data_IF_486510358364
#
_entry.id   IF_486510358364
#
_cell.length_a   1.000
_cell.length_b   1.000
_cell.length_c   1.000
_cell.angle_alpha   90.00
_cell.angle_beta   90.00
_cell.angle_gamma   90.00
#
_symmetry.space_group_name_H-M   'P 1'
#
loop_
_entity.id
_entity.type
_entity.pdbx_description
1 polymer ?
#
# COMPACT_ATOMS: atom_id res chain seq x y z
N UNK A 1 -5.39 20.58 -10.29
CA UNK A 1 -4.35 20.48 -11.84
C UNK A 1 -4.38 18.87 -11.84
N UNK A 2 -4.33 18.29 -13.16
CA UNK A 2 -4.38 17.37 -13.51
C UNK A 2 -3.45 16.47 -13.32
N UNK A 3 -3.80 14.81 -13.07
CA UNK A 3 -2.15 13.83 -12.61
C UNK A 3 -1.89 13.55 -13.94
N UNK A 4 -1.77 14.33 -14.89
CA UNK A 4 -1.40 14.16 -16.42
C UNK A 4 -0.23 14.79 -16.71
N UNK A 5 1.22 13.64 -16.72
CA UNK A 5 2.52 13.76 -17.09
C UNK A 5 3.43 13.91 -15.22
N UNK A 6 2.82 13.80 -14.45
CA UNK A 6 3.43 13.84 -12.84
C UNK A 6 3.90 12.36 -13.02
N UNK A 7 4.86 12.36 -11.75
CA UNK A 7 5.28 11.02 -11.76
C UNK A 7 4.74 10.11 -10.55
N UNK A 8 4.45 8.99 -10.80
CA UNK A 8 4.59 8.33 -9.66
C UNK A 8 5.18 7.08 -9.42
N UNK A 9 5.42 6.54 -8.00
CA UNK A 9 6.06 5.42 -7.33
C UNK A 9 5.16 4.37 -6.79
N UNK A 10 5.15 3.37 -7.38
CA UNK A 10 4.51 2.44 -6.72
C UNK A 10 5.14 1.18 -6.24
N UNK A 11 5.70 0.67 -5.06
CA UNK A 11 5.98 -0.14 -4.77
C UNK A 11 5.50 -1.29 -4.42
N UNK A 12 5.70 -2.86 -4.33
CA UNK A 12 5.47 -4.17 -4.58
C UNK A 12 4.63 -4.22 -6.15
N UNK A 13 4.99 -3.60 -7.01
CA UNK A 13 4.41 -3.44 -8.26
C UNK A 13 4.09 -4.50 -9.30
N UNK A 14 4.95 -5.89 -9.00
CA UNK A 14 4.62 -7.19 -9.45
C UNK A 14 3.37 -7.99 -8.89
N UNK A 15 2.86 -7.44 -7.61
CA UNK A 15 2.20 -8.10 -6.53
C UNK A 15 0.36 -7.53 -7.41
N UNK A 16 -0.50 -8.78 -7.57
CA UNK A 16 -1.82 -8.23 -8.03
C UNK A 16 -2.33 -7.25 -7.66
N UNK A 17 -2.16 -6.37 -6.67
CA UNK A 17 -2.64 -5.31 -6.14
C UNK A 17 -2.30 -4.00 -7.08
N UNK A 18 -0.83 -4.19 -6.84
CA UNK A 18 0.60 -3.40 -7.47
C UNK A 18 0.64 -3.36 -8.96
N UNK A 19 -0.02 -4.46 -9.56
CA UNK A 19 -0.19 -4.18 -10.78
C UNK A 19 -1.21 -3.37 -11.69
N UNK A 20 -2.48 -3.88 -10.84
CA UNK A 20 -3.59 -3.54 -11.12
C UNK A 20 -3.62 -1.18 -10.62
N UNK A 21 -3.02 -0.90 -9.41
CA UNK A 21 -3.06 -0.05 -9.51
C UNK A 21 -1.69 0.39 -10.45
N UNK A 22 -0.69 0.31 -10.83
CA UNK A 22 0.27 1.12 -11.77
C UNK A 22 -0.86 1.25 -12.72
N UNK A 23 -1.33 0.28 -13.16
CA UNK A 23 -1.96 0.05 -14.72
C UNK A 23 -3.34 1.65 -14.86
N UNK A 24 -3.71 1.28 -13.45
CA UNK A 24 -4.96 2.49 -13.38
C UNK A 24 -4.35 3.67 -13.69
N UNK A 25 -3.03 4.46 -12.93
CA UNK A 25 -2.30 5.32 -12.43
C UNK A 25 -1.84 5.68 -14.18
N UNK A 26 -1.59 4.61 -14.73
CA UNK A 26 -0.78 5.20 -15.95
C UNK A 26 -1.96 5.24 -17.19
N UNK A 27 -3.19 4.58 -17.13
CA UNK A 27 -4.38 5.23 -17.64
C UNK A 27 -5.14 6.34 -16.86
N UNK A 28 -5.12 6.99 -15.85
CA UNK A 28 -5.48 8.22 -15.22
C UNK A 28 -4.05 9.15 -15.88
N UNK A 29 -3.16 9.03 -16.47
CA UNK A 29 -2.50 9.77 -17.35
C UNK A 29 -0.68 10.58 -16.03
N UNK A 30 -0.61 9.49 -15.03
CA UNK A 30 0.63 9.35 -14.40
C UNK A 30 2.16 8.89 -15.53
N UNK A 31 2.91 9.16 -15.37
CA UNK A 31 4.38 8.40 -15.16
C UNK A 31 4.78 7.45 -14.64
N UNK A 32 4.34 6.38 -14.48
CA UNK A 32 4.64 5.74 -13.09
C UNK A 32 5.91 4.71 -13.17
N UNK A 33 6.40 4.88 -12.35
CA UNK A 33 7.73 4.13 -11.76
C UNK A 33 7.16 2.64 -11.01
N UNK A 34 7.61 1.83 -11.59
CA UNK A 34 6.76 0.10 -10.98
C UNK A 34 8.15 -0.14 -10.62
N UNK A 35 7.97 -0.28 -8.96
CA UNK A 35 9.67 -0.84 -8.37
C UNK A 35 8.69 -2.30 -7.60
N UNK A 36 9.62 -3.11 -7.30
CA UNK A 36 9.75 -4.86 -6.54
C UNK A 36 10.89 -5.33 -6.31
N UNK A 37 10.91 -6.36 -5.57
CA UNK A 37 11.93 -6.70 -5.41
C UNK A 37 12.47 -7.76 -6.22
N UNK A 38 14.12 -8.01 -6.77
CA UNK A 38 14.11 -8.54 -7.77
C UNK A 38 14.28 -7.79 -8.94
N UNK A 39 15.65 -9.05 -9.70
CA UNK A 39 16.26 -8.22 -11.33
C UNK A 39 15.25 -7.61 -12.21
N UNK A 40 14.34 -8.23 -12.26
CA UNK A 40 13.36 -8.10 -13.56
C UNK A 40 12.42 -7.02 -13.32
N UNK A 41 12.31 -6.39 -12.14
CA UNK A 41 12.12 -5.18 -11.39
C UNK A 41 11.54 -4.00 -12.54
N UNK A 42 11.03 -2.94 -12.94
CA UNK A 42 11.86 -1.87 -13.63
C UNK A 42 12.37 -0.85 -12.94
N UNK A 43 12.33 -0.82 -11.66
CA UNK A 43 12.88 -0.54 -10.40
C UNK A 43 13.08 -1.08 -9.55
N UNK A 44 14.36 -1.92 -9.50
CA UNK A 44 14.71 -3.26 -8.73
C UNK A 44 14.63 -2.10 -6.96
N UNK A 45 14.37 -2.83 -6.02
CA UNK A 45 14.33 -2.13 -4.61
C UNK A 45 13.37 -3.50 -3.71
N UNK A 46 14.66 -3.23 -2.92
CA UNK A 46 14.20 -4.70 -0.90
C UNK A 46 13.59 -3.12 -0.25
N UNK A 47 12.63 -2.82 -0.15
CA UNK A 47 11.89 -1.88 0.67
C UNK A 47 12.40 -1.81 1.97
N UNK A 48 12.82 -2.91 2.49
CA UNK A 48 13.75 -3.42 3.97
C UNK A 48 15.07 -2.61 4.04
N UNK A 49 15.59 -2.16 2.79
CA UNK A 49 17.02 -1.51 2.82
C UNK A 49 16.60 -0.23 2.82
N UNK A 50 17.14 0.48 3.43
CA UNK A 50 17.36 2.39 2.87
C UNK A 50 18.22 2.38 1.88
N UNK A 51 19.46 1.98 1.91
CA UNK A 51 20.28 2.13 0.34
C UNK A 51 19.39 1.32 -0.51
N UNK A 52 18.75 0.51 -1.34
CA UNK A 52 17.91 0.16 -1.84
C UNK A 52 16.54 1.48 -2.11
N UNK A 53 16.01 1.85 -1.17
CA UNK A 53 15.02 2.26 -1.34
C UNK A 53 15.68 4.20 -1.71
N UNK A 54 16.98 4.41 -1.09
CA UNK A 54 17.94 5.84 -1.35
C UNK A 54 17.74 6.11 -3.39
N UNK A 55 18.36 4.51 -3.79
CA UNK A 55 18.65 4.30 -4.55
C UNK A 55 17.53 4.62 -5.66
N UNK A 56 16.40 3.67 -5.52
CA UNK A 56 15.15 3.88 -6.14
C UNK A 56 14.78 5.21 -6.24
N UNK A 57 14.84 5.72 -4.90
CA UNK A 57 14.17 7.61 -5.02
C UNK A 57 15.42 8.20 -6.37
N UNK A 58 16.91 7.81 -6.41
CA UNK A 58 17.55 8.63 -7.06
C UNK A 58 17.36 8.30 -8.62
N UNK A 59 16.96 6.76 -9.10
CA UNK A 59 16.72 6.22 -10.31
C UNK A 59 15.79 6.97 -10.59
N UNK A 60 14.57 7.33 -9.96
CA UNK A 60 13.35 7.47 -10.54
C UNK A 60 13.27 9.29 -10.76
N UNK A 61 13.91 9.72 -9.69
CA UNK A 61 14.29 11.56 -9.80
C UNK A 61 15.15 11.37 -11.05
N UNK A 62 15.93 11.01 -11.30
CA UNK A 62 16.85 11.10 -12.77
C UNK A 62 16.17 11.06 -14.23
N UNK A 63 15.46 9.98 -13.95
CA UNK A 63 14.33 9.47 -15.09
C UNK A 63 12.93 9.96 -15.64
N UNK A 64 12.39 10.48 -14.36
CA UNK A 64 10.71 10.42 -14.34
C UNK A 64 10.79 12.03 -13.76
N UNK A 65 11.72 12.93 -12.92
CA UNK A 65 11.60 13.65 -12.33
C UNK A 65 10.85 13.70 -10.57
N UNK A 66 10.83 14.72 -9.89
CA UNK A 66 10.04 13.98 -8.64
C UNK A 66 9.10 13.63 -8.53
N UNK A 67 8.83 12.52 -7.96
CA UNK A 67 7.68 12.45 -8.49
C UNK A 67 6.69 12.77 -7.40
N UNK A 68 5.69 13.19 -7.50
CA UNK A 68 4.41 13.62 -6.86
C UNK A 68 3.56 12.65 -6.49
N UNK A 69 3.25 11.53 -6.32
CA UNK A 69 2.27 9.94 -5.92
C UNK A 69 3.69 9.27 -5.42
N UNK A 70 3.62 8.48 -4.34
CA UNK A 70 4.05 7.57 -3.60
C UNK A 70 2.93 6.81 -3.34
N UNK A 71 2.98 5.11 -3.53
CA UNK A 71 1.69 4.72 -3.15
C UNK A 71 2.82 3.34 -2.81
N UNK A 72 2.54 3.16 -1.34
CA UNK A 72 3.30 1.62 -0.89
C UNK A 72 2.25 0.62 -0.96
N UNK A 73 2.88 -0.13 -1.92
CA UNK A 73 2.09 -1.72 -2.07
C UNK A 73 2.45 -2.61 -1.42
N UNK A 74 4.08 -2.93 -1.50
CA UNK A 74 4.93 -3.47 -1.09
C UNK A 74 4.39 -4.74 0.97
N UNK A 75 4.17 -5.91 0.26
CA UNK A 75 4.08 -5.97 2.00
C UNK A 75 3.63 -7.99 1.66
N UNK A 76 4.04 -8.31 3.20
CA UNK A 76 4.05 -9.97 2.97
C UNK A 76 2.96 -10.11 4.00
N UNK A 77 2.62 -11.55 4.13
CA UNK A 77 1.53 -11.97 5.04
C UNK A 77 1.85 -13.56 5.46
N UNK A 78 1.60 -13.87 6.75
CA UNK A 78 1.67 -14.99 7.15
C UNK A 78 0.48 -15.26 8.17
N UNK A 79 0.07 -16.56 8.40
CA UNK A 79 -1.27 -16.97 9.23
C UNK A 79 -0.37 -17.75 10.26
N UNK A 80 0.49 -17.94 11.33
CA UNK A 80 1.05 -18.20 12.11
C UNK A 80 -0.07 -17.89 13.95
N UNK A 81 0.26 -18.75 14.85
CA UNK A 81 -0.05 -18.70 16.20
C UNK A 81 1.28 -17.64 16.91
N UNK A 82 1.29 -16.98 17.88
CA UNK A 82 2.14 -16.17 18.31
C UNK A 82 3.41 -17.05 19.03
N UNK A 83 3.11 -18.26 19.62
CA UNK A 83 3.75 -19.47 19.92
C UNK A 83 4.46 -20.06 18.90
N UNK A 84 3.81 -20.10 17.77
CA UNK A 84 4.24 -21.01 16.17
C UNK A 84 5.43 -19.87 15.50
N UNK A 85 5.34 -18.53 15.82
CA UNK A 85 5.84 -17.05 15.06
C UNK A 85 7.76 -17.42 15.13
N UNK A 86 8.42 -17.58 14.43
CA UNK A 86 9.75 -17.49 14.74
C UNK A 86 10.38 -15.77 14.42
N UNK A 87 11.25 -15.55 15.16
CA UNK A 87 11.81 -14.31 15.29
C UNK A 87 12.00 -13.81 13.74
N UNK A 88 12.67 -14.66 12.70
CA UNK A 88 12.66 -14.45 11.01
C UNK A 88 11.44 -13.64 10.45
N UNK A 89 10.14 -14.55 10.62
CA UNK A 89 9.12 -14.28 10.18
C UNK A 89 8.28 -12.97 11.10
N UNK A 90 8.43 -12.73 11.77
CA UNK A 90 8.46 -11.18 12.85
C UNK A 90 8.69 -10.19 11.58
N UNK A 91 10.18 -10.37 11.76
CA UNK A 91 11.14 -9.30 11.17
C UNK A 91 10.36 -9.29 10.07
N UNK A 92 10.15 -10.17 9.03
CA UNK A 92 9.90 -10.05 7.73
C UNK A 92 8.94 -9.40 7.33
N UNK A 93 7.89 -9.71 8.35
CA UNK A 93 6.45 -9.03 8.24
C UNK A 93 6.48 -7.77 8.82
N UNK A 94 7.33 -7.14 9.76
CA UNK A 94 7.65 -5.43 10.37
C UNK A 94 8.35 -5.05 9.43
N UNK A 95 9.43 -5.12 9.21
CA UNK A 95 10.67 -4.72 8.32
C UNK A 95 10.05 -4.82 7.00
N UNK A 96 8.99 -5.49 6.44
CA UNK A 96 8.79 -5.27 4.74
C UNK A 96 7.48 -4.13 4.46
N UNK A 97 6.32 -4.59 5.95
CA UNK A 97 5.08 -3.78 6.00
C UNK A 97 5.36 -2.44 6.57
N UNK A 98 5.70 -2.62 7.43
CA UNK A 98 5.77 -1.01 8.46
C UNK A 98 7.12 -0.12 8.09
N UNK A 99 8.70 -1.05 8.36
CA UNK A 99 9.65 -0.39 8.34
C UNK A 99 9.71 0.31 6.63
N UNK A 100 9.54 -0.50 5.90
CA UNK A 100 9.41 -0.69 4.52
C UNK A 100 8.76 0.76 3.80
N UNK A 101 7.23 0.89 4.68
CA UNK A 101 6.81 1.75 4.34
C UNK A 101 6.84 3.37 5.01
N UNK A 102 7.65 3.15 6.22
CA UNK A 102 8.72 4.36 6.66
C UNK A 102 9.93 4.82 5.56
N UNK A 103 10.49 3.85 5.21
CA UNK A 103 12.24 3.97 4.41
C UNK A 103 11.54 4.54 3.64
N UNK A 104 10.28 4.37 2.76
CA UNK A 104 9.41 4.81 1.32
C UNK A 104 9.28 6.84 1.61
N UNK A 105 8.59 6.51 2.69
CA UNK A 105 8.00 7.82 2.65
C UNK A 105 8.96 8.78 3.58
N UNK A 106 9.99 8.67 4.40
CA UNK A 106 11.22 9.12 4.62
C UNK A 106 12.47 9.22 3.46
N UNK A 107 12.35 8.48 2.52
CA UNK A 107 13.14 9.24 1.10
C UNK A 107 12.23 9.85 0.13
N UNK A 108 11.12 10.00 0.24
CA UNK A 108 10.64 10.43 -1.01
C UNK A 108 9.12 11.68 -0.26
N UNK A 109 9.19 11.81 1.14
CA UNK A 109 8.47 13.34 1.20
C UNK A 109 9.10 13.96 1.10
N UNK A 110 10.54 14.24 1.39
CA UNK A 110 11.28 15.53 1.26
C UNK A 110 11.39 16.60 0.04
N UNK A 111 11.08 15.54 -1.17
CA UNK A 111 11.05 16.54 -2.53
C UNK A 111 9.39 17.59 -2.83
N UNK A 112 8.34 16.20 -1.79
CA UNK A 112 7.04 16.91 -2.01
C UNK A 112 7.04 17.97 -1.01
N UNK A 113 7.89 17.90 -0.01
CA UNK A 113 7.36 19.09 1.36
C UNK A 113 8.03 20.29 0.41
N UNK A 114 9.24 19.86 -0.07
CA UNK A 114 10.21 21.17 -0.95
C UNK A 114 9.23 21.85 -2.25
N UNK A 115 8.42 20.97 -2.56
CA UNK A 115 7.57 21.55 -3.36
C UNK A 115 6.10 21.95 -3.26
N UNK A 116 5.52 21.89 -1.99
CA UNK A 116 4.43 22.21 -1.03
C UNK A 116 3.01 21.87 -1.69
N UNK A 117 3.81 20.14 -2.54
CA UNK A 117 2.10 19.21 -3.61
C UNK A 117 2.96 17.97 -3.24
N UNK A 118 2.02 17.38 -2.79
CA UNK A 118 2.54 15.74 -3.11
C UNK A 118 1.08 14.83 -2.56
N UNK A 119 1.43 13.86 -3.03
CA UNK A 119 0.19 12.65 -2.55
C UNK A 119 1.18 11.60 -2.24
N UNK A 120 0.54 10.74 -0.74
CA UNK A 120 1.44 9.42 -0.28
C UNK A 120 -0.13 8.28 0.00
N UNK A 121 0.02 7.45 -0.63
CA UNK A 121 -1.54 6.09 -0.36
C UNK A 121 -0.17 5.22 0.32
N UNK A 122 -1.00 4.81 1.17
CA UNK A 122 -0.24 3.27 1.90
C UNK A 122 -1.42 2.21 2.15
N UNK A 123 -1.24 1.42 1.44
CA UNK A 123 -1.79 0.44 1.35
C UNK A 123 -1.41 -0.84 2.95
N UNK A 124 -2.43 -0.02 3.96
CA UNK A 124 -2.47 -1.07 4.99
C UNK A 124 -3.89 -2.18 4.74
N UNK A 125 -4.34 -2.33 5.51
CA UNK A 125 -5.76 -4.00 5.58
C UNK A 125 -6.33 -3.44 6.64
N UNK A 126 -7.80 -4.21 6.53
CA UNK A 126 -8.94 -4.33 7.84
C UNK A 126 -8.32 -5.12 8.98
N UNK A 127 -6.93 -5.80 8.47
CA UNK A 127 -6.33 -6.31 9.60
C UNK A 127 -5.58 -5.59 10.28
N UNK A 128 -5.61 -4.22 9.75
CA UNK A 128 -4.89 -3.16 10.79
C UNK A 128 -6.10 -2.39 11.58
N UNK A 129 -7.19 -2.70 11.32
CA UNK A 129 -8.32 -1.71 12.12
C UNK A 129 -9.12 -2.77 13.29
N UNK A 130 -9.00 -4.30 13.32
CA UNK A 130 -9.17 -4.90 13.26
C UNK A 130 -8.67 -5.96 13.83
N UNK A 131 -8.58 -7.05 14.89
CA UNK A 131 -8.06 -8.42 15.13
C UNK A 131 -8.84 -9.63 14.49
N UNK A 132 -7.19 -10.49 14.26
CA UNK A 132 -7.67 -11.47 13.50
C UNK A 132 -7.18 -12.77 14.03
N UNK A 133 -7.72 -14.02 14.06
CA UNK A 133 -7.15 -14.94 14.35
C UNK A 133 -5.68 -15.15 13.62
N UNK A 134 -4.67 -15.97 14.08
CA UNK A 134 -3.21 -16.12 14.07
C UNK A 134 -2.74 -15.22 13.09
N UNK A 135 -2.81 -13.76 13.15
CA UNK A 135 -2.26 -13.24 12.55
C UNK A 135 -1.69 -11.52 13.14
N UNK A 136 -1.66 -12.01 14.66
CA UNK A 136 -0.83 -10.71 15.68
C UNK A 136 -0.22 -10.13 14.95
N UNK A 137 1.25 -10.47 14.90
CA UNK A 137 2.34 -9.44 13.82
C UNK A 137 2.06 -9.08 12.66
N UNK A 138 1.29 -9.55 11.83
CA UNK A 138 0.32 -8.86 10.47
C UNK A 138 0.05 -7.50 10.99
N UNK A 139 -1.12 -8.14 11.70
CA UNK A 139 -2.47 -7.02 12.21
C UNK A 139 -1.65 -5.91 12.96
N UNK A 140 -0.57 -6.08 13.63
CA UNK A 140 0.23 -5.13 14.83
C UNK A 140 0.93 -4.60 13.19
N UNK A 141 1.46 -5.27 12.23
CA UNK A 141 2.63 -4.18 11.24
C UNK A 141 1.24 -3.02 10.34
N UNK A 142 0.08 -3.76 9.91
CA UNK A 142 -0.65 -3.35 9.21
C UNK A 142 -1.43 -2.12 10.40
N UNK A 143 -1.39 -2.16 11.43
CA UNK A 143 -2.25 -1.17 12.08
C UNK A 143 -0.99 -0.32 12.60
N UNK A 144 0.42 -0.28 12.46
CA UNK A 144 1.61 0.45 12.70
C UNK A 144 1.46 1.30 11.18
N UNK A 145 1.09 0.52 9.97
CA UNK A 145 1.28 1.80 8.58
C UNK A 145 -0.37 2.23 9.37
N UNK A 146 -1.45 2.40 9.94
CA UNK A 146 -2.27 3.19 9.79
C UNK A 146 -2.13 4.31 10.67
N UNK A 147 -1.77 4.20 11.58
CA UNK A 147 -1.10 5.38 12.76
C UNK A 147 -0.03 6.06 12.04
N UNK A 148 0.88 4.96 11.60
CA UNK A 148 2.51 6.18 10.73
C UNK A 148 1.66 7.25 9.83
N UNK A 149 0.53 6.63 8.71
CA UNK A 149 -0.28 7.87 8.18
C UNK A 149 -0.73 8.54 8.27
N UNK A 150 -2.02 8.65 9.86
CA UNK A 150 -2.09 10.01 10.24
C UNK A 150 -1.04 9.90 11.01
N UNK A 151 0.01 9.79 11.69
CA UNK A 151 1.15 11.30 12.13
C UNK A 151 1.80 11.72 11.34
N UNK A 152 1.94 11.01 9.80
CA UNK A 152 2.91 11.99 8.76
C UNK A 152 1.61 13.19 8.49
N UNK A 153 -0.05 12.52 8.10
CA UNK A 153 -0.58 13.43 7.74
C UNK A 153 -0.65 14.72 8.82
N UNK A 154 -0.77 14.40 9.95
CA UNK A 154 -0.68 15.73 10.80
C UNK A 154 0.67 16.49 10.65
N UNK A 155 1.74 16.00 10.58
CA UNK A 155 2.88 16.85 10.81
C UNK A 155 3.18 17.49 9.26
N UNK A 156 2.37 16.98 8.06
CA UNK A 156 2.65 17.19 6.55
C UNK A 156 1.71 18.25 6.12
N UNK A 157 0.41 17.88 6.49
CA UNK A 157 -0.46 18.14 5.91
C UNK A 157 -0.60 20.31 6.00
N UNK A 158 -0.09 21.04 6.25
CA UNK A 158 0.17 22.45 6.81
C UNK A 158 1.53 22.25 5.54
N UNK A 159 1.94 21.99 4.83
CA UNK A 159 2.84 21.96 3.67
C UNK A 159 2.55 21.37 2.67
N UNK A 160 1.15 21.16 2.53
CA UNK A 160 0.27 20.80 0.82
C UNK A 160 0.47 19.14 0.55
N UNK A 161 1.46 18.48 1.67
CA UNK A 161 1.04 16.99 1.02
C UNK A 161 -0.01 16.28 2.03
N UNK A 162 -0.59 15.36 1.09
CA UNK A 162 -1.95 14.61 1.41
C UNK A 162 -1.28 13.05 1.50
N UNK A 163 -1.32 12.69 2.81
CA UNK A 163 -1.00 11.30 3.00
C UNK A 163 -2.12 10.08 3.94
N UNK A 164 -2.80 8.87 2.55
CA UNK A 164 -3.91 8.42 3.40
C UNK A 164 -3.27 6.97 3.07
N UNK A 165 -4.52 6.03 3.72
CA UNK A 165 -4.08 5.14 3.53
C UNK A 165 -5.36 4.10 2.83
N UNK A 166 -5.13 3.05 2.07
CA UNK A 166 -6.55 2.19 1.68
C UNK A 166 -6.28 0.69 2.81
N UNK A 167 -7.66 0.24 3.31
CA UNK A 167 -7.38 -0.82 4.28
C UNK A 167 -8.41 -1.68 3.10
N UNK A 168 -7.64 -2.75 2.29
CA UNK A 168 -8.40 -3.71 1.48
C UNK A 168 -9.25 -4.82 3.13
N UNK A 169 -10.25 -5.36 2.59
CA UNK A 169 -10.28 -6.49 2.76
C UNK A 169 -10.19 -8.09 2.03
N UNK A 170 -10.99 -9.32 1.98
CA UNK A 170 -10.22 -9.73 1.56
C UNK A 170 -10.24 -9.79 -0.30
N UNK A 171 -8.85 -10.01 -0.95
CA UNK A 171 -9.13 -9.23 -2.37
C UNK A 171 -8.48 -10.67 -3.02
N UNK A 172 -8.94 -10.79 -4.41
CA UNK A 172 -8.52 -12.11 -4.99
C UNK A 172 -7.07 -11.82 -5.89
N UNK A 173 -6.30 -12.32 -5.05
CA UNK A 173 -4.69 -12.18 -5.53
C UNK A 173 -4.14 -13.57 -5.06
N UNK A 174 -3.30 -14.14 -5.37
CA UNK A 174 -2.20 -15.02 -4.70
C UNK A 174 -1.91 -15.32 -3.07
N UNK A 175 -2.08 -13.68 -2.84
CA UNK A 175 -1.55 -13.33 -1.19
C UNK A 175 -3.09 -14.15 -0.40
N UNK A 176 -4.22 -14.50 -0.88
CA UNK A 176 -5.49 -15.38 -0.72
C UNK A 176 -5.66 -16.47 -0.73
N UNK A 177 -4.38 -17.45 -1.32
CA UNK A 177 -4.62 -18.57 -1.81
C UNK A 177 -4.96 -19.67 -0.66
N UNK A 178 -4.60 -19.22 0.43
CA UNK A 178 -5.00 -20.05 1.66
C UNK A 178 -6.63 -20.47 2.05
N UNK A 179 -6.87 -18.85 0.77
CA UNK A 179 -8.90 -19.63 1.01
C UNK A 179 -9.57 -19.73 -0.47
N UNK A 180 -8.99 -18.78 -1.19
CA UNK A 180 -9.25 -18.74 -2.65
C UNK A 180 -9.09 -20.11 -3.28
N UNK A 181 -8.14 -21.10 -3.05
CA UNK A 181 -7.88 -22.32 -3.11
C UNK A 181 -8.56 -23.51 -2.45
N UNK A 182 -9.58 -22.97 -1.37
CA UNK A 182 -10.19 -23.93 -0.23
C UNK A 182 -11.74 -23.28 -0.60
N UNK A 183 -12.95 -24.27 -1.46
CA UNK A 183 -13.93 -23.89 -2.01
C UNK A 183 -14.81 -24.03 -1.00
N UNK A 184 -14.25 -24.80 0.54
CA UNK A 184 -15.42 -24.27 1.29
C UNK A 184 -15.14 -23.50 2.33
N UNK A 185 -13.71 -22.70 2.27
CA UNK A 185 -13.49 -22.00 3.44
C UNK A 185 -14.01 -20.82 2.16
N UNK A 186 -13.80 -20.39 1.55
CA UNK A 186 -13.99 -19.58 -0.03
C UNK A 186 -15.71 -19.64 0.39
N UNK A 187 -16.71 -20.23 0.25
CA UNK A 187 -18.31 -20.54 0.45
C UNK A 187 -18.49 -20.23 1.78
N UNK A 188 -17.92 -20.18 2.63
CA UNK A 188 -18.13 -19.91 4.17
C UNK A 188 -17.75 -18.57 4.39
N UNK A 189 -16.81 -17.80 3.59
CA UNK A 189 -16.31 -16.46 3.62
C UNK A 189 -17.43 -15.77 2.37
N UNK A 190 -17.84 -16.16 1.63
CA UNK A 190 -18.90 -15.41 0.89
C UNK A 190 -20.51 -15.54 1.29
N UNK A 191 -20.47 -16.48 2.61
CA UNK A 191 -22.01 -16.57 2.97
C UNK A 191 -22.08 -15.86 4.04
N UNK A 192 -21.13 -15.41 5.09
CA UNK A 192 -21.24 -13.79 5.59
C UNK A 192 -20.83 -12.70 5.30
N UNK A 193 -19.82 -12.49 4.31
CA UNK A 193 -19.58 -11.33 3.94
C UNK A 193 -20.73 -10.25 3.28
N UNK A 194 -20.90 -9.20 3.42
CA UNK A 194 -22.10 -8.58 2.68
C UNK A 194 -22.10 -8.50 1.56
N UNK A 195 -20.73 -8.05 0.80
CA UNK A 195 -20.40 -7.73 -1.24
C UNK A 195 -20.96 -9.72 -1.39
N UNK A 196 -21.11 -10.82 -0.36
CA UNK A 196 -20.55 -12.20 -1.09
C UNK A 196 -19.86 -12.17 -1.59
N UNK A 197 -18.63 -11.68 -2.04
CA UNK A 197 -17.72 -12.23 -2.99
C UNK A 197 -16.12 -11.34 -2.45
N UNK A 198 -14.79 -11.88 -2.53
CA UNK A 198 -13.63 -11.58 -2.44
C UNK A 198 -13.76 -9.91 -3.62
N UNK A 199 -12.75 -9.11 -2.86
CA UNK A 199 -13.01 -7.65 -3.88
C UNK A 199 -11.38 -7.77 -5.02
N UNK A 200 -11.50 -7.06 -6.20
CA UNK A 200 -10.69 -6.65 -6.83
C UNK A 200 -9.61 -6.64 -6.83
N UNK A 201 -8.02 -6.60 -7.22
CA UNK A 201 -6.89 -5.85 -7.06
C UNK A 201 -7.59 -4.37 -8.25
N UNK A 202 -8.79 -4.43 -9.15
CA UNK A 202 -9.06 -3.12 -9.51
C UNK A 202 -9.75 -2.35 -9.18
N UNK A 203 -10.60 -2.65 -7.94
CA UNK A 203 -11.45 -1.59 -6.74
C UNK A 203 -10.82 -1.03 -6.03
N UNK A 204 -9.31 -2.15 -5.75
CA UNK A 204 -8.35 -1.38 -5.04
C UNK A 204 -7.77 -0.05 -5.52
N UNK A 205 -7.30 -0.21 -6.90
CA UNK A 205 -6.86 0.44 -7.59
C UNK A 205 -7.80 1.84 -7.92
N UNK A 206 -9.28 1.75 -8.24
CA UNK A 206 -10.07 2.71 -7.57
C UNK A 206 -9.67 3.62 -6.75
N UNK A 207 -9.83 3.29 -5.48
CA UNK A 207 -9.56 3.50 -4.63
C UNK A 207 -7.98 4.71 -4.26
N UNK A 208 -7.50 4.00 -4.82
CA UNK A 208 -6.16 4.59 -4.66
C UNK A 208 -6.15 6.00 -5.94
N UNK A 209 -6.28 5.52 -6.74
CA UNK A 209 -6.97 6.67 -7.71
C UNK A 209 -7.88 7.43 -7.59
N UNK A 210 -8.71 7.69 -6.51
CA UNK A 210 -9.78 8.65 -6.33
C UNK A 210 -9.19 9.30 -4.87
N UNK A 211 -7.54 9.17 -4.06
CA UNK A 211 -7.26 9.12 -2.85
C UNK A 211 -6.02 10.17 -3.84
N UNK A 212 -5.61 9.76 -5.17
CA UNK A 212 -4.75 10.94 -5.90
C UNK A 212 -4.88 11.69 -6.89
N UNK A 213 -6.25 11.82 -6.34
CA UNK A 213 -7.11 12.78 -7.62
C UNK A 213 -7.42 13.95 -6.53
N UNK A 214 -8.03 15.29 -7.76
CA UNK A 214 -8.61 16.49 -6.84
C UNK A 214 -9.23 16.06 -6.22
N UNK A 215 -10.61 15.21 -6.09
CA UNK A 215 -11.80 14.90 -5.30
C UNK A 215 -11.30 14.94 -3.92
N UNK A 216 -10.07 14.30 -3.57
CA UNK A 216 -9.78 13.90 -2.22
C UNK A 216 -8.72 15.16 -1.82
N UNK A 217 -8.86 16.08 -2.24
CA UNK A 217 -8.14 17.37 -1.62
C UNK A 217 -8.47 18.08 -0.37
N UNK A 218 -9.33 17.36 0.20
CA UNK A 218 -9.04 17.76 1.96
C UNK A 218 -9.25 16.32 2.52
N UNK A 219 -8.91 15.55 1.58
CA UNK A 219 -8.61 14.07 2.51
C UNK A 219 -6.86 13.76 3.25
N UNK A 220 -7.00 14.36 4.31
CA UNK A 220 -5.53 14.09 5.33
C UNK A 220 -5.32 12.95 6.18
N UNK A 221 -4.99 11.76 6.67
CA UNK A 221 -4.74 10.96 7.54
C UNK A 221 -6.24 9.63 7.35
N UNK A 222 -6.52 10.45 6.26
CA UNK A 222 -8.22 9.42 6.37
C UNK A 222 -7.76 7.72 6.14
N UNK A 223 -8.48 6.55 6.83
CA UNK A 223 -8.45 5.50 6.81
C UNK A 223 -9.78 4.86 5.68
N UNK A 224 -9.21 4.67 4.50
CA UNK A 224 -10.15 4.12 3.79
C UNK A 224 -10.69 2.86 3.55
N UNK A 225 -11.75 1.89 4.00
CA UNK A 225 -11.75 0.84 4.05
C UNK A 225 -12.58 0.39 2.80
N UNK A 226 -11.96 -1.07 2.12
CA UNK A 226 -12.33 -1.32 0.92
C UNK A 226 -12.64 -2.67 0.64
N UNK A 227 -13.64 -3.27 1.51
CA UNK A 227 -13.66 -4.53 2.50
C UNK A 227 -15.24 -5.13 1.99
N UNK A 228 -15.94 -4.38 1.19
CA UNK A 228 -17.27 -5.37 0.90
C UNK A 228 -17.93 -5.46 1.94
N UNK A 229 -17.78 -4.36 3.23
CA UNK A 229 -18.98 -4.45 4.10
C UNK A 229 -18.75 -5.33 5.29
N UNK A 230 -17.34 -6.00 5.23
CA UNK A 230 -16.48 -7.04 6.38
C UNK A 230 -16.07 -6.79 7.93
N UNK A 231 -16.28 -5.05 7.71
CA UNK A 231 -16.31 -4.69 9.01
C UNK A 231 -17.08 -3.51 9.95
N UNK A 232 -17.78 -3.25 8.78
CA UNK A 232 -19.36 -2.70 8.68
C UNK A 232 -19.94 -2.87 10.24
#
# INVERSE_FOLDING_TARGET
MSPAGRAAVVTGAAGAIGVAIADRLQADGFRVARSDLGPAAEYPCDVRREDDVIGLREAVQERLGAPWLLVNVAGVFFEHDVPDTTEEQFDLIVDTNLKGTFLTCKAFLPAMLAAGDGCIVNIASTAGIRGGHRRAVYNASKGGVVLLTRSLALDHAPAGVRINCVCPGLIDTPMADWIRLDPPELAAFESWAPARRMGTPQEIAGAVSFLASEDAAYMHGAVMVVDGGTTA
#
